data_IF_643779132626
#
_entry.id   IF_643779132626
#
_cell.length_a   1.000
_cell.length_b   1.000
_cell.length_c   1.000
_cell.angle_alpha   90.00
_cell.angle_beta   90.00
_cell.angle_gamma   90.00
#
_symmetry.space_group_name_H-M   'P 1'
#
loop_
_entity.id
_entity.type
_entity.pdbx_description
1 polymer ?
#
# COMPACT_ATOMS: atom_id res chain seq x y z
N UNK A 1 12.55 -8.97 7.27
CA UNK A 1 11.64 -10.00 7.42
C UNK A 1 10.16 -10.45 7.09
N UNK A 2 9.52 -9.32 8.15
CA UNK A 2 7.92 -9.29 7.69
C UNK A 2 7.94 -8.52 6.23
N UNK A 3 8.98 -7.44 5.56
CA UNK A 3 8.38 -6.73 4.73
C UNK A 3 8.88 -7.67 3.54
N UNK A 4 9.80 -8.25 3.38
CA UNK A 4 10.09 -9.40 2.30
C UNK A 4 8.97 -10.88 1.93
N UNK A 5 8.22 -11.14 3.55
CA UNK A 5 7.30 -12.01 3.25
C UNK A 5 5.71 -10.85 2.70
N UNK A 6 5.72 -10.02 2.82
CA UNK A 6 5.03 -9.11 2.78
C UNK A 6 4.73 -8.98 1.18
N UNK A 7 5.52 -8.41 0.61
CA UNK A 7 5.70 -8.47 -0.55
C UNK A 7 5.80 -9.55 -1.74
N UNK A 8 6.38 -10.62 -0.77
CA UNK A 8 5.85 -11.95 -1.38
C UNK A 8 4.10 -12.56 -1.52
N UNK A 9 4.11 -12.44 -0.62
CA UNK A 9 2.46 -12.54 -0.23
C UNK A 9 1.28 -12.02 -1.12
N UNK A 10 2.00 -10.05 -1.61
CA UNK A 10 0.85 -9.64 -2.15
C UNK A 10 1.27 -9.99 -3.70
N UNK A 11 2.44 -10.22 -3.79
CA UNK A 11 2.87 -10.65 -5.36
C UNK A 11 2.45 -11.79 -5.55
N UNK A 12 2.06 -12.77 -4.44
CA UNK A 12 1.08 -14.14 -4.82
C UNK A 12 -0.30 -13.90 -5.17
N UNK A 13 -1.01 -12.96 -5.40
CA UNK A 13 -2.21 -12.18 -5.46
C UNK A 13 -2.43 -11.99 -6.90
N UNK A 14 -1.32 -12.27 -7.84
CA UNK A 14 -1.34 -11.77 -8.97
C UNK A 14 -1.19 -9.80 -9.38
N UNK A 15 -0.59 -9.42 -10.19
CA UNK A 15 -0.88 -8.43 -10.64
C UNK A 15 -0.17 -8.17 -11.84
N UNK A 16 -0.85 -7.00 -12.67
CA UNK A 16 -0.38 -7.01 -14.25
C UNK A 16 0.65 -6.58 -14.96
N UNK A 17 1.31 -5.70 -13.67
CA UNK A 17 3.28 -5.32 -14.06
C UNK A 17 3.73 -4.74 -12.94
N UNK A 18 4.96 -5.25 -12.60
CA UNK A 18 5.76 -4.57 -11.72
C UNK A 18 6.58 -3.30 -12.24
N UNK A 19 6.34 -2.23 -11.82
CA UNK A 19 6.88 -0.97 -12.20
C UNK A 19 8.17 -0.84 -11.29
N UNK A 20 8.26 -0.84 -10.19
CA UNK A 20 9.67 -1.05 -9.48
C UNK A 20 9.58 -2.22 -8.12
N UNK A 21 10.89 -2.38 -7.99
CA UNK A 21 10.97 -3.49 -7.00
C UNK A 21 12.70 -3.14 -6.17
N UNK A 22 12.75 -3.00 -5.12
CA UNK A 22 14.12 -3.23 -4.40
C UNK A 22 13.94 -3.69 -2.55
N UNK A 23 14.84 -3.36 -1.88
CA UNK A 23 15.08 -4.07 -0.82
C UNK A 23 14.07 -3.19 0.44
N UNK A 24 13.92 -1.95 -0.22
CA UNK A 24 12.60 -1.31 0.88
C UNK A 24 11.74 -0.44 0.06
N UNK A 25 11.15 -0.75 -1.12
CA UNK A 25 10.28 -0.42 -2.13
C UNK A 25 10.05 -1.18 -3.06
N UNK A 26 8.09 -1.54 -3.46
CA UNK A 26 7.79 -2.37 -4.12
C UNK A 26 6.50 -1.43 -4.79
N UNK A 27 6.35 -1.39 -5.82
CA UNK A 27 5.39 -0.84 -6.57
C UNK A 27 5.28 -2.23 -7.74
N UNK A 28 3.39 -1.89 -8.02
CA UNK A 28 3.00 -3.23 -8.88
C UNK A 28 1.89 -2.25 -9.50
N UNK A 29 1.34 -2.49 -10.54
CA UNK A 29 0.16 -2.32 -11.12
C UNK A 29 -0.75 -3.64 -11.05
N UNK A 30 -1.64 -3.75 -10.77
CA UNK A 30 -2.85 -5.05 -10.46
C UNK A 30 -3.77 -4.10 -11.06
N UNK A 31 -4.94 -5.39 -11.43
CA UNK A 31 -6.14 -5.27 -12.09
C UNK A 31 -7.29 -5.01 -10.79
N UNK A 32 -8.51 -4.53 -11.25
CA UNK A 32 -9.24 -4.55 -10.27
C UNK A 32 -10.04 -5.87 -9.65
N UNK A 33 -10.44 -7.00 -10.45
CA UNK A 33 -10.28 -8.60 -10.06
C UNK A 33 -9.51 -9.23 -9.13
N UNK A 34 -8.44 -8.30 -8.62
CA UNK A 34 -7.21 -8.75 -7.83
C UNK A 34 -7.42 -8.00 -6.19
N UNK A 35 -8.01 -6.69 -6.58
CA UNK A 35 -8.22 -5.97 -5.46
C UNK A 35 -8.58 -6.62 -4.00
N UNK A 36 -10.25 -7.74 -4.29
CA UNK A 36 -10.59 -7.95 -2.99
C UNK A 36 -9.51 -8.84 -2.35
N UNK A 37 -8.63 -9.83 -3.13
CA UNK A 37 -7.66 -10.86 -2.30
C UNK A 37 -6.68 -9.92 -1.97
N UNK A 38 -6.44 -8.63 -2.59
CA UNK A 38 -4.91 -8.07 -2.59
C UNK A 38 -5.27 -7.25 -0.96
N UNK A 39 -6.59 -7.09 -1.03
CA UNK A 39 -7.04 -5.98 0.79
C UNK A 39 -7.48 -6.81 1.62
N UNK A 40 -7.89 -8.33 1.67
CA UNK A 40 -7.35 -9.44 2.33
C UNK A 40 -6.03 -9.95 3.00
N UNK A 41 -5.20 -9.46 2.15
CA UNK A 41 -3.43 -9.60 2.58
C UNK A 41 -3.21 -8.67 2.87
N UNK A 42 -3.27 -7.63 2.48
CA UNK A 42 -3.43 -6.23 3.19
C UNK A 42 -3.85 -5.96 4.64
N UNK A 43 -5.03 -6.32 4.86
CA UNK A 43 -5.85 -6.29 6.35
C UNK A 43 -5.38 -7.24 7.36
N UNK A 44 -4.76 -8.50 6.35
CA UNK A 44 -4.13 -9.40 7.40
C UNK A 44 -2.98 -9.09 7.85
N UNK A 45 -2.20 -8.37 7.32
CA UNK A 45 -1.43 -7.52 7.90
C UNK A 45 -0.82 -6.12 8.60
N UNK A 46 -1.65 -5.12 8.15
CA UNK A 46 -2.22 -3.83 8.80
C UNK A 46 -3.20 -3.62 9.67
N UNK A 47 -4.34 -4.71 9.65
CA UNK A 47 -5.59 -4.26 10.20
C UNK A 47 -6.37 -3.22 9.46
N UNK A 48 -7.45 -2.24 9.63
CA UNK A 48 -7.93 -1.45 8.61
C UNK A 48 -6.83 -0.63 7.78
N UNK A 49 -7.49 -0.22 7.54
CA UNK A 49 -6.65 1.21 6.24
C UNK A 49 -7.25 2.17 7.18
N UNK A 50 -5.66 3.39 7.16
CA UNK A 50 -5.54 4.29 8.00
C UNK A 50 -6.38 5.45 7.51
N UNK A 51 -6.83 5.37 5.55
CA UNK A 51 -7.51 6.02 4.79
C UNK A 51 -8.12 5.03 3.81
N UNK A 52 -9.14 5.56 3.78
CA UNK A 52 -9.98 6.85 4.22
C UNK A 52 -10.41 6.33 5.50
N UNK A 53 -10.43 7.98 6.51
CA UNK A 53 -10.81 7.35 8.06
C UNK A 53 -11.80 8.29 8.14
N UNK A 54 -12.26 8.64 9.19
CA UNK A 54 -13.31 9.86 9.84
C UNK A 54 -12.47 10.65 10.05
N UNK A 55 -10.92 10.15 10.49
CA UNK A 55 -10.19 11.01 11.38
C UNK A 55 -8.86 11.47 10.09
N UNK A 56 -8.30 12.85 10.32
CA UNK A 56 -7.45 13.37 10.04
C UNK A 56 -5.73 12.50 10.12
N UNK A 57 -5.14 12.09 8.88
CA UNK A 57 -3.81 11.73 9.33
C UNK A 57 -2.80 12.40 10.14
N UNK A 58 -1.88 11.92 11.04
CA UNK A 58 -1.55 12.49 11.87
C UNK A 58 0.18 13.13 11.16
N UNK A 59 0.80 14.18 11.55
CA UNK A 59 1.62 15.04 10.75
C UNK A 59 3.24 13.88 10.07
N UNK A 60 3.01 12.98 11.17
CA UNK A 60 4.20 12.12 10.99
C UNK A 60 4.15 11.22 9.40
N UNK A 61 2.61 10.54 9.69
CA UNK A 61 2.16 9.80 8.87
C UNK A 61 2.09 10.52 7.15
N UNK A 62 1.70 11.59 7.57
CA UNK A 62 1.49 12.32 6.10
C UNK A 62 3.13 12.99 5.92
N UNK A 63 4.10 13.01 6.90
CA UNK A 63 5.43 13.63 5.81
C UNK A 63 6.27 12.22 5.11
N UNK A 64 5.84 10.90 6.26
CA UNK A 64 6.48 9.77 5.58
C UNK A 64 5.73 9.18 3.78
N UNK A 65 4.55 9.90 4.11
CA UNK A 65 4.46 9.40 2.74
C UNK A 65 4.15 9.84 1.46
N UNK A 66 4.70 11.53 2.07
CA UNK A 66 5.16 12.84 1.01
C UNK A 66 5.33 12.44 0.16
N UNK A 67 6.58 12.08 0.03
CA UNK A 67 8.10 11.73 -0.74
C UNK A 67 7.46 10.21 -1.60
N UNK A 68 6.64 9.37 -1.50
CA UNK A 68 6.14 8.58 -1.74
C UNK A 68 4.61 9.07 -3.10
N UNK A 69 4.48 9.93 -3.16
CA UNK A 69 3.24 10.85 -3.66
C UNK A 69 2.21 11.31 -2.81
N UNK A 70 2.00 10.94 -1.47
CA UNK A 70 0.98 11.70 -1.28
C UNK A 70 0.12 10.53 -1.01
N UNK A 71 -1.43 11.22 -0.22
CA UNK A 71 -2.36 10.63 -0.60
C UNK A 71 -3.78 11.38 -0.82
N UNK A 72 -4.68 11.05 -1.36
CA UNK A 72 -6.22 11.71 -1.85
C UNK A 72 -7.52 10.99 -1.92
N UNK A 73 -8.35 12.23 -2.25
CA UNK A 73 -9.41 11.41 -2.07
C UNK A 73 -9.91 9.98 -2.91
N UNK A 74 -10.42 9.30 -2.47
CA UNK A 74 -10.49 8.11 -3.25
C UNK A 74 -9.44 6.77 -3.51
N UNK A 75 -7.97 7.24 -2.48
CA UNK A 75 -7.11 6.20 -2.45
C UNK A 75 -7.07 5.76 -1.08
N UNK A 76 -6.43 4.35 -1.22
CA UNK A 76 -6.64 4.15 0.29
C UNK A 76 -4.53 3.73 0.91
N UNK A 77 -5.13 4.36 2.04
CA UNK A 77 -3.68 3.74 2.83
C UNK A 77 -3.69 3.17 3.97
N UNK A 78 -2.84 1.96 4.03
CA UNK A 78 -2.45 1.20 5.11
C UNK A 78 -1.20 1.91 5.58
N UNK A 79 -1.37 1.70 7.20
CA UNK A 79 0.15 2.01 7.83
C UNK A 79 0.32 1.41 8.84
N UNK A 80 1.88 0.83 9.26
CA UNK A 80 2.31 0.01 10.29
C UNK A 80 3.96 0.39 10.79
N UNK A 81 3.36 0.62 12.51
CA UNK A 81 4.69 1.12 12.62
C UNK A 81 4.81 0.57 13.91
N UNK A 82 6.19 0.18 14.61
CA UNK A 82 6.62 -0.35 16.08
C UNK A 82 7.56 0.30 16.96
N UNK A 83 7.70 1.65 16.30
CA UNK A 83 8.48 2.65 16.82
C UNK A 83 10.05 2.84 16.65
N UNK A 84 10.26 1.83 15.82
CA UNK A 84 11.38 1.48 15.03
C UNK A 84 11.78 1.06 13.48
N UNK A 85 10.67 0.82 12.80
CA UNK A 85 10.79 0.88 11.73
C UNK A 85 9.03 1.37 11.25
N UNK A 86 8.65 1.28 9.79
CA UNK A 86 7.51 2.19 9.42
C UNK A 86 7.16 0.74 8.08
N UNK A 87 6.19 0.34 8.19
CA UNK A 87 5.61 0.03 6.67
C UNK A 87 4.51 1.20 6.82
N UNK A 88 4.10 0.63 5.03
CA UNK A 88 2.91 1.34 4.64
C UNK A 88 2.51 0.93 3.23
N UNK A 89 1.30 0.54 2.97
CA UNK A 89 0.93 0.53 1.78
C UNK A 89 0.00 0.96 1.15
N UNK A 90 0.38 2.13 -0.50
CA UNK A 90 -1.04 3.11 -0.78
C UNK A 90 -1.92 1.92 -2.11
N UNK A 91 -3.13 2.25 -1.79
CA UNK A 91 -3.54 2.27 -3.17
C UNK A 91 -3.81 3.05 -4.27
N UNK A 92 -3.82 3.09 -5.47
CA UNK A 92 -4.33 4.38 -6.29
C UNK A 92 -4.85 3.97 -7.28
N UNK A 93 -6.24 3.79 -7.54
CA UNK A 93 -7.04 3.29 -8.67
C UNK A 93 -6.74 4.10 -9.67
N UNK A 94 -6.50 4.13 -10.30
CA UNK A 94 -6.93 4.60 -12.27
C UNK A 94 -8.15 5.30 -12.43
N UNK A 95 -8.77 6.21 -13.34
CA UNK A 95 -9.54 6.73 -13.48
C UNK A 95 -10.27 5.95 -14.85
N UNK A 96 -9.53 5.23 -15.24
CA UNK A 96 -10.13 3.64 -16.25
C UNK A 96 -11.03 3.02 -15.52
N UNK A 97 -10.85 2.97 -14.15
CA UNK A 97 -11.39 1.99 -13.09
C UNK A 97 -11.60 0.44 -13.20
N UNK A 98 -10.50 0.28 -14.07
CA UNK A 98 -10.07 -0.96 -14.00
C UNK A 98 -8.34 -1.75 -13.43
N UNK A 99 -7.24 -0.69 -13.23
CA UNK A 99 -6.30 -0.32 -13.00
C UNK A 99 -6.08 0.30 -11.13
N UNK A 100 -4.88 -0.13 -10.66
CA UNK A 100 -4.89 0.18 -9.17
C UNK A 100 -2.95 0.10 -9.20
N UNK A 101 -2.37 1.07 -8.97
CA UNK A 101 -1.25 1.56 -8.65
C UNK A 101 -1.16 1.01 -7.20
N UNK A 102 -0.17 -0.05 -6.71
CA UNK A 102 0.47 -0.75 -5.24
C UNK A 102 1.31 -0.02 -4.98
N UNK A 103 1.43 0.44 -3.66
CA UNK A 103 2.86 1.05 -3.57
C UNK A 103 2.98 0.20 -2.02
N UNK A 104 4.00 0.17 -2.01
CA UNK A 104 4.45 -0.75 -0.68
C UNK A 104 6.09 -0.27 -0.41
N UNK A 105 6.05 0.44 0.44
CA UNK A 105 7.53 0.25 1.25
C UNK A 105 7.72 0.71 2.50
N UNK A 106 9.11 0.71 3.20
CA UNK A 106 9.68 0.26 4.32
C UNK A 106 10.58 1.17 5.00
N UNK A 107 10.28 2.06 5.84
CA UNK A 107 11.34 3.09 6.49
C UNK A 107 12.37 2.80 8.10
#
# INVERSE_FOLDING_TARGET
MEFERLKTSIKSVGFESARKENDAYLELVIIRKQLSALLVTLDGFFGSSVWPSGNVLTPEIQEVIKDFGGIMEGQTLYFWHNGSAFIFAMLWPWQDGEHITLKLAKL
#
